data_IF_727888796651
#
_entry.id   IF_727888796651
#
_cell.length_a   1.000
_cell.length_b   1.000
_cell.length_c   1.000
_cell.angle_alpha   90.00
_cell.angle_beta   90.00
_cell.angle_gamma   90.00
#
_symmetry.space_group_name_H-M   'P 1'
#
loop_
_entity.id
_entity.type
_entity.pdbx_description
1 polymer ?
#
# COMPACT_ATOMS: atom_id res chain seq x y z
N UNK A 1 18.04 4.74 -2.64
CA UNK A 1 16.74 5.20 -2.45
C UNK A 1 16.17 5.24 -1.52
N UNK A 2 14.85 6.16 -1.14
CA UNK A 2 14.13 5.54 -0.16
C UNK A 2 13.01 5.80 -0.33
N UNK A 3 12.21 4.55 0.06
CA UNK A 3 10.95 3.84 -0.55
C UNK A 3 10.07 4.00 0.65
N UNK A 4 8.71 4.51 0.32
CA UNK A 4 7.94 4.21 1.55
C UNK A 4 6.83 2.79 1.02
N UNK A 5 6.74 1.79 2.02
CA UNK A 5 5.91 0.99 2.15
C UNK A 5 4.54 0.96 3.16
N UNK A 6 3.39 1.11 2.39
CA UNK A 6 1.96 1.13 3.30
C UNK A 6 1.79 -0.74 3.32
N UNK A 7 1.40 -1.02 4.58
CA UNK A 7 1.15 -2.04 5.15
C UNK A 7 2.55 -2.74 5.56
N UNK A 8 2.98 -1.78 6.17
CA UNK A 8 4.30 -2.25 6.68
C UNK A 8 4.81 -3.07 7.38
N UNK A 9 4.07 -3.93 8.49
CA UNK A 9 3.67 -5.08 8.57
C UNK A 9 3.93 -6.05 8.14
N UNK A 10 2.72 -6.24 7.37
CA UNK A 10 2.39 -7.25 5.99
C UNK A 10 3.59 -8.22 5.97
N UNK A 11 3.59 -9.76 5.27
CA UNK A 11 4.27 -10.59 4.95
C UNK A 11 5.04 -9.77 3.63
N UNK A 12 4.57 -9.98 2.89
CA UNK A 12 5.18 -9.02 1.65
C UNK A 12 6.10 -7.81 1.75
N UNK A 13 5.20 -6.84 2.63
CA UNK A 13 6.18 -5.72 2.80
C UNK A 13 7.57 -6.19 3.89
N UNK A 14 7.65 -6.59 4.94
CA UNK A 14 8.57 -6.84 5.76
C UNK A 14 9.50 -8.00 5.03
N UNK A 15 9.11 -8.83 3.38
CA UNK A 15 10.38 -9.46 2.73
C UNK A 15 10.92 -8.39 1.81
N UNK A 16 9.88 -7.78 1.98
CA UNK A 16 10.21 -6.68 0.21
C UNK A 16 11.57 -5.67 1.34
N UNK A 17 11.35 -5.23 2.30
CA UNK A 17 12.04 -4.38 3.44
C UNK A 17 13.25 -4.80 3.86
N UNK A 18 13.42 -6.19 4.02
CA UNK A 18 14.53 -6.93 4.33
C UNK A 18 15.99 -6.68 2.56
N UNK A 19 15.04 -7.29 1.80
CA UNK A 19 16.15 -6.65 0.69
C UNK A 19 16.24 -5.55 0.26
N UNK A 20 15.76 -4.87 0.26
CA UNK A 20 15.56 -2.99 0.02
C UNK A 20 16.68 -2.42 0.86
N UNK A 21 16.31 -3.17 2.57
CA UNK A 21 17.90 -2.60 3.20
C UNK A 21 19.23 -3.19 3.21
N UNK A 22 19.06 -4.77 2.55
CA UNK A 22 19.98 -5.38 2.47
C UNK A 22 21.05 -4.42 1.08
N UNK A 23 20.22 -4.02 0.58
CA UNK A 23 20.81 -3.28 -0.74
C UNK A 23 21.15 -1.78 -0.43
N UNK A 24 21.32 -1.51 0.43
CA UNK A 24 21.32 -0.43 1.03
C UNK A 24 20.43 1.03 1.00
N UNK A 25 19.11 0.58 0.78
CA UNK A 25 17.80 1.43 0.74
C UNK A 25 17.51 1.87 1.91
N UNK A 26 17.17 3.24 2.16
CA UNK A 26 16.18 3.48 3.43
C UNK A 26 14.74 3.00 2.81
N UNK A 27 14.09 2.63 3.93
CA UNK A 27 12.60 2.33 3.93
C UNK A 27 11.84 2.71 5.10
N UNK A 28 10.42 3.32 4.72
CA UNK A 28 9.74 3.97 5.76
C UNK A 28 8.84 3.05 5.80
N UNK A 29 8.00 2.45 7.03
CA UNK A 29 7.11 1.27 6.90
C UNK A 29 6.02 2.05 7.47
N UNK A 30 5.19 2.60 6.61
CA UNK A 30 3.82 3.04 7.15
C UNK A 30 2.74 1.36 8.27
N UNK A 31 2.27 1.93 9.02
CA UNK A 31 2.30 1.13 10.07
C UNK A 31 0.74 1.54 10.82
N UNK A 32 -0.24 0.69 10.65
CA UNK A 32 -1.64 1.20 11.51
C UNK A 32 -1.23 1.28 12.87
N UNK A 33 -0.96 -0.17 13.55
CA UNK A 33 -0.70 -0.57 14.68
C UNK A 33 0.69 -0.39 15.30
N UNK A 34 0.98 0.79 16.36
CA UNK A 34 2.34 1.11 16.82
C UNK A 34 3.34 0.24 17.33
N UNK A 35 2.13 -1.02 18.02
CA UNK A 35 2.76 -2.13 18.15
C UNK A 35 3.94 -3.06 17.51
N UNK A 36 3.63 -2.98 16.22
CA UNK A 36 4.26 -3.34 15.03
C UNK A 36 5.60 -2.93 14.55
N UNK A 37 6.04 -1.60 15.57
CA UNK A 37 6.96 -1.19 15.31
C UNK A 37 8.47 -1.83 15.42
N UNK A 38 8.34 -2.56 16.39
CA UNK A 38 9.62 -3.53 16.58
C UNK A 38 9.88 -4.00 15.53
N UNK A 39 9.21 -5.28 15.01
CA UNK A 39 9.02 -6.21 13.89
C UNK A 39 9.59 -5.41 12.72
N UNK A 40 8.89 -4.43 12.53
CA UNK A 40 9.35 -2.87 11.40
C UNK A 40 11.21 -2.66 11.76
N UNK A 41 11.06 -2.44 12.90
CA UNK A 41 12.46 -2.44 13.02
C UNK A 41 13.94 -3.31 12.54
N UNK A 42 13.48 -4.16 12.71
CA UNK A 42 14.02 -5.78 13.11
C UNK A 42 14.08 -5.67 11.64
N UNK A 43 13.07 -5.77 10.33
CA UNK A 43 12.96 -5.96 9.05
C UNK A 43 14.05 -5.13 8.59
N UNK A 44 14.31 -3.81 9.06
CA UNK A 44 15.25 -2.69 8.65
C UNK A 44 14.76 -1.23 8.21
N UNK A 45 13.20 -1.23 8.57
CA UNK A 45 12.81 -0.28 8.05
C UNK A 45 12.65 0.73 9.41
N UNK A 46 12.37 2.36 9.10
CA UNK A 46 11.75 2.79 10.12
C UNK A 46 10.42 3.01 10.10
N UNK A 47 9.68 2.50 11.16
CA UNK A 47 8.37 2.80 11.48
C UNK A 47 7.60 4.12 11.43
N UNK A 48 7.02 4.45 10.75
CA UNK A 48 5.89 5.85 10.73
C UNK A 48 4.30 4.95 11.13
N UNK A 49 3.94 5.45 11.68
CA UNK A 49 2.36 5.11 12.28
C UNK A 49 1.44 6.41 11.55
N UNK A 50 0.64 5.40 10.48
CA UNK A 50 -0.03 5.77 9.79
C UNK A 50 -1.18 5.64 9.21
N UNK A 51 -2.46 5.53 9.79
CA UNK A 51 -3.81 4.99 9.20
C UNK A 51 -4.39 5.63 8.14
N UNK A 52 -4.21 4.35 7.13
CA UNK A 52 -4.77 5.10 5.83
C UNK A 52 -6.26 4.74 5.81
N UNK A 53 -7.21 4.18 6.73
CA UNK A 53 -8.33 4.44 6.47
C UNK A 53 -8.90 5.69 6.89
N UNK A 54 -8.08 6.36 8.57
CA UNK A 54 -8.54 7.34 9.22
C UNK A 54 -8.45 8.68 8.83
N UNK A 55 -6.58 8.71 7.99
CA UNK A 55 -6.02 9.80 7.82
C UNK A 55 -6.42 10.31 6.61
N UNK A 56 -6.27 11.97 6.18
CA UNK A 56 -6.13 12.75 5.14
C UNK A 56 -5.61 12.47 4.33
N UNK A 57 -5.59 12.64 2.80
CA UNK A 57 -4.37 12.27 1.84
C UNK A 57 -3.39 13.62 2.13
N UNK A 58 -3.13 14.67 2.97
CA UNK A 58 -2.50 15.27 3.50
C UNK A 58 -1.60 14.72 4.35
N UNK A 59 -2.09 14.62 5.29
CA UNK A 59 -1.31 13.81 6.57
C UNK A 59 -0.45 12.19 6.10
N UNK A 60 -0.84 11.64 5.44
CA UNK A 60 -0.18 10.78 4.41
C UNK A 60 1.14 11.25 3.42
N UNK A 61 0.68 12.27 2.93
CA UNK A 61 1.63 12.69 2.30
C UNK A 61 3.19 13.24 3.07
N UNK A 62 2.54 13.99 4.06
CA UNK A 62 3.55 14.38 5.00
C UNK A 62 4.46 13.02 5.34
N UNK A 63 3.60 12.01 5.62
CA UNK A 63 4.74 10.87 6.04
C UNK A 63 5.32 9.75 4.77
N UNK A 64 4.92 10.25 3.95
CA UNK A 64 6.40 9.88 2.90
C UNK A 64 7.19 10.94 2.13
N UNK A 65 7.11 12.09 2.54
CA UNK A 65 8.14 13.37 2.23
C UNK A 65 9.26 13.09 1.70
N UNK A 66 10.01 12.89 0.71
CA UNK A 66 11.50 13.08 0.33
C UNK A 66 11.96 11.29 -0.16
N UNK A 67 10.33 10.69 0.03
CA UNK A 67 10.32 9.02 -0.90
C UNK A 67 10.71 9.33 -2.46
N UNK A 68 11.49 7.96 -3.01
CA UNK A 68 11.99 8.28 -4.42
C UNK A 68 10.51 7.63 -4.64
N UNK A 69 10.24 6.79 -4.32
CA UNK A 69 8.79 6.18 -4.29
C UNK A 69 7.86 5.10 -3.19
N UNK A 70 7.14 4.57 -3.55
CA UNK A 70 5.40 4.34 -2.94
C UNK A 70 5.40 2.74 -3.40
N UNK A 71 5.60 2.04 -2.33
CA UNK A 71 4.67 0.27 -2.64
C UNK A 71 3.37 0.73 -1.27
N UNK A 72 1.96 0.03 -2.31
CA UNK A 72 0.93 -0.26 -1.79
C UNK A 72 1.06 -1.71 -1.39
N UNK A 73 1.47 -2.27 -0.04
CA UNK A 73 1.25 -3.65 0.11
C UNK A 73 0.67 -3.82 0.98
N UNK A 74 -0.61 -3.32 1.44
CA UNK A 74 -1.52 -3.28 2.28
C UNK A 74 -2.68 -4.24 1.91
N UNK A 75 -3.38 -4.50 3.04
CA UNK A 75 -4.74 -5.44 2.44
C UNK A 75 -5.27 -5.33 3.80
N UNK A 76 -6.93 -6.10 3.74
CA UNK A 76 -7.41 -5.67 4.91
C UNK A 76 -7.19 -7.20 5.83
N UNK A 77 -6.48 -8.46 4.69
CA UNK A 77 -6.34 -9.83 5.14
C UNK A 77 -7.26 -10.32 5.21
N UNK A 78 -6.93 -11.83 5.83
CA UNK A 78 -7.90 -13.04 5.54
C UNK A 78 -8.98 -12.80 6.57
N UNK A 79 -10.28 -12.93 6.65
CA UNK A 79 -11.27 -13.14 7.76
C UNK A 79 -11.63 -11.65 8.35
N UNK A 80 -11.60 -10.91 7.37
CA UNK A 80 -11.96 -9.28 7.03
C UNK A 80 -13.33 -8.95 5.91
N UNK A 81 -14.60 -8.51 6.41
CA UNK A 81 -15.82 -8.21 5.97
C UNK A 81 -15.44 -7.74 4.79
N UNK A 82 -16.70 -7.89 3.65
CA UNK A 82 -16.52 -7.21 2.76
C UNK A 82 -16.41 -5.61 2.48
N UNK A 83 -16.69 -4.69 3.32
CA UNK A 83 -16.34 -3.50 3.99
C UNK A 83 -15.43 -3.11 3.80
N UNK A 84 -14.20 -3.75 4.27
CA UNK A 84 -12.69 -3.66 4.37
C UNK A 84 -12.44 -3.75 3.66
N UNK A 85 -12.55 -4.92 2.57
CA UNK A 85 -12.11 -4.55 0.96
C UNK A 85 -12.50 -3.15 0.35
N UNK A 86 -13.71 -2.91 -0.06
CA UNK A 86 -13.43 -1.68 0.01
C UNK A 86 -12.53 -0.45 0.20
N UNK A 87 -12.69 -0.11 1.49
CA UNK A 87 -11.70 0.60 2.66
C UNK A 87 -10.52 0.90 2.77
N UNK A 88 -10.05 -0.83 2.87
CA UNK A 88 -8.38 -0.98 2.60
C UNK A 88 -7.83 -1.13 1.59
N UNK A 89 -8.62 -2.23 0.60
CA UNK A 89 -7.90 -2.95 -1.21
C UNK A 89 -8.23 -1.60 -1.67
N UNK A 90 -9.11 -1.11 -1.68
CA UNK A 90 -9.46 0.11 -3.06
C UNK A 90 -9.02 1.37 -2.22
N UNK A 91 -9.94 1.85 -1.45
CA UNK A 91 -9.99 3.52 -0.84
C UNK A 91 -8.74 3.86 -0.07
N UNK A 92 -7.81 3.02 0.36
CA UNK A 92 -6.96 3.17 1.15
C UNK A 92 -5.68 3.15 -0.12
N UNK A 93 -5.72 2.40 -0.96
CA UNK A 93 -4.90 2.38 -2.35
C UNK A 93 -4.89 3.40 -2.88
N UNK A 94 -6.09 4.21 -3.34
CA UNK A 94 -6.72 5.47 -3.97
C UNK A 94 -5.56 6.62 -3.08
N UNK A 95 -6.25 6.82 -1.86
CA UNK A 95 -5.86 7.57 -0.82
C UNK A 95 -4.20 7.70 -0.83
N UNK A 96 -3.78 6.32 -1.04
CA UNK A 96 -2.08 6.96 -1.11
C UNK A 96 -1.70 7.42 -2.67
N UNK A 97 -2.49 6.88 -3.53
CA UNK A 97 -1.86 7.72 -4.93
C UNK A 97 -1.85 9.27 -5.01
N UNK A 98 -2.83 9.41 -4.10
CA UNK A 98 -3.12 11.27 -3.98
C UNK A 98 -2.22 11.79 -3.10
N UNK A 99 -1.59 11.02 -1.92
CA UNK A 99 -0.56 11.78 -1.21
C UNK A 99 0.80 11.63 -1.64
N UNK A 100 1.31 10.28 -2.60
CA UNK A 100 2.02 10.24 -3.40
C UNK A 100 2.12 11.46 -4.39
N UNK A 101 1.57 11.82 -5.36
CA UNK A 101 0.90 12.80 -6.08
C UNK A 101 1.31 14.15 -5.37
N UNK A 102 0.71 14.40 -3.96
CA UNK A 102 0.82 15.84 -3.25
C UNK A 102 2.60 15.71 -2.81
N UNK A 103 2.83 14.75 -2.19
CA UNK A 103 4.23 14.52 -1.81
C UNK A 103 5.20 14.98 -2.85
N UNK A 104 4.53 14.64 -4.45
CA UNK A 104 5.63 14.95 -5.33
C UNK A 104 6.63 13.72 -5.90
N UNK A 105 5.90 12.35 -4.92
CA UNK A 105 6.99 10.93 -5.14
C UNK A 105 5.83 10.06 -6.79
N UNK A 106 6.78 10.32 -8.09
CA UNK A 106 6.16 10.12 -9.05
C UNK A 106 5.65 8.19 -9.16
N UNK A 107 7.29 7.69 -8.68
CA UNK A 107 7.16 5.95 -8.72
C UNK A 107 5.89 5.14 -8.25
N UNK A 108 5.27 4.51 -8.46
CA UNK A 108 4.06 3.83 -7.67
C UNK A 108 3.88 2.40 -8.23
N UNK A 109 4.15 1.32 -7.21
CA UNK A 109 4.50 -0.05 -6.71
C UNK A 109 2.99 -0.60 -6.41
N UNK A 110 2.06 -1.45 -6.85
CA UNK A 110 0.76 -2.05 -6.34
C UNK A 110 0.85 -3.31 -6.39
N UNK A 111 0.83 -4.13 -4.67
CA UNK A 111 0.64 -5.62 -4.84
C UNK A 111 -0.73 -5.55 -4.66
N UNK A 112 -1.40 -5.93 -6.23
CA UNK A 112 -2.80 -6.55 -6.51
C UNK A 112 -3.07 -8.20 -6.47
N UNK A 113 -3.90 -8.93 -7.43
CA UNK A 113 -4.03 -9.94 -7.20
C UNK A 113 -3.78 -10.19 -8.94
N UNK A 114 -4.03 -11.85 -9.27
CA UNK A 114 -3.86 -12.39 -10.40
C UNK A 114 -5.55 -11.89 -10.93
N UNK A 115 -6.59 -12.23 -10.70
CA UNK A 115 -8.02 -11.87 -11.76
C UNK A 115 -8.39 -10.91 -10.43
N UNK A 116 -7.50 -9.53 -10.61
CA UNK A 116 -7.95 -8.35 -9.49
C UNK A 116 -8.68 -7.46 -11.65
N UNK A 117 -9.97 -7.75 -11.43
CA UNK A 117 -10.87 -6.61 -12.11
C UNK A 117 -11.83 -5.97 -11.64
N UNK A 118 -12.14 -4.81 -11.84
CA UNK A 118 -12.98 -3.55 -11.72
C UNK A 118 -14.57 -4.03 -11.61
N UNK A 119 -14.87 -5.40 -12.47
CA UNK A 119 -16.08 -5.41 -12.89
C UNK A 119 -16.41 -7.11 -13.12
N UNK A 120 -15.46 -7.60 -11.73
CA UNK A 120 -15.31 -9.06 -11.01
C UNK A 120 -16.81 -9.21 -10.95
N UNK A 121 -17.05 -10.31 -11.51
CA UNK A 121 -18.77 -10.80 -11.23
C UNK A 121 -18.87 -11.22 -9.75
N UNK A 122 -19.84 -11.52 -9.01
CA UNK A 122 -20.17 -12.19 -7.76
C UNK A 122 -20.51 -11.14 -6.13
N UNK A 123 -20.86 -11.94 -5.45
CA UNK A 123 -21.02 -11.51 -4.00
C UNK A 123 -20.01 -11.58 -2.78
N UNK A 124 -19.15 -13.29 -3.15
CA UNK A 124 -18.50 -13.70 -2.07
C UNK A 124 -17.38 -12.70 -1.60
N UNK A 125 -16.67 -12.46 -0.45
CA UNK A 125 -15.67 -11.72 -0.21
C UNK A 125 -14.56 -11.93 -1.05
N UNK A 126 -14.44 -12.94 -1.30
CA UNK A 126 -13.52 -12.89 -2.38
C UNK A 126 -13.64 -11.92 -3.67
N UNK A 127 -14.70 -12.23 -4.18
CA UNK A 127 -15.23 -11.08 -5.11
C UNK A 127 -14.92 -10.09 -5.23
N UNK A 128 -15.62 -9.63 -4.02
CA UNK A 128 -15.41 -7.86 -3.60
C UNK A 128 -14.44 -7.45 -3.49
N UNK A 129 -13.39 -8.39 -3.11
CA UNK A 129 -11.65 -8.43 -2.74
C UNK A 129 -11.15 -8.40 -4.17
N UNK A 130 -11.46 -9.03 -5.51
CA UNK A 130 -11.01 -8.70 -6.02
C UNK A 130 -11.74 -7.25 -7.39
N UNK A 131 -12.81 -7.20 -7.23
CA UNK A 131 -13.17 -5.84 -7.79
C UNK A 131 -12.64 -4.67 -7.16
N UNK A 132 -12.26 -4.79 -5.77
CA UNK A 132 -11.64 -3.79 -5.11
C UNK A 132 -10.14 -3.51 -5.34
N UNK A 133 -9.44 -4.68 -6.06
CA UNK A 133 -7.93 -4.55 -6.17
C UNK A 133 -8.29 -4.19 -7.87
N UNK A 134 -9.51 -4.56 -8.80
CA UNK A 134 -9.14 -4.22 -9.65
C UNK A 134 -9.65 -2.16 -10.04
N UNK A 135 -10.56 -2.12 -9.00
CA UNK A 135 -10.43 -0.46 -8.66
C UNK A 135 -9.27 0.17 -8.76
N UNK A 136 -8.58 -0.33 -7.53
CA UNK A 136 -6.80 0.19 -7.00
C UNK A 136 -6.48 0.17 -8.61
N UNK A 137 -6.29 -1.17 -9.20
CA UNK A 137 -5.34 -1.01 -10.57
C UNK A 137 -5.46 0.31 -11.38
N UNK A 138 -7.09 0.12 -11.73
CA UNK A 138 -7.50 1.00 -12.33
C UNK A 138 -7.41 2.74 -11.70
N UNK A 139 -7.60 3.07 -10.78
CA UNK A 139 -7.17 4.52 -10.23
C UNK A 139 -5.76 4.42 -10.79
N UNK A 140 -4.81 3.19 -10.27
CA UNK A 140 -3.05 3.71 -10.57
C UNK A 140 -3.33 4.19 -11.90
N UNK A 141 -3.19 3.42 -12.64
CA UNK A 141 -3.11 3.35 -13.96
C UNK A 141 -3.60 5.09 -15.08
N UNK A 142 -4.89 5.40 -14.23
CA UNK A 142 -5.39 7.06 -14.70
C UNK A 142 -4.82 8.11 -13.62
N UNK A 143 -3.74 7.45 -12.90
CA UNK A 143 -2.76 8.92 -12.22
C UNK A 143 -2.16 9.39 -12.71
N UNK A 144 -1.26 8.68 -14.17
CA UNK A 144 -0.65 9.48 -14.94
C UNK A 144 1.03 8.95 -14.02
N UNK A 145 0.85 8.29 -13.15
CA UNK A 145 2.24 8.11 -12.43
C UNK A 145 3.45 6.70 -13.18
N UNK A 146 4.16 7.11 -12.58
CA UNK A 146 5.01 5.45 -13.03
C UNK A 146 5.04 4.53 -12.13
N UNK A 147 4.06 3.91 -12.27
CA UNK A 147 3.26 2.77 -12.05
C UNK A 147 3.98 1.27 -12.30
N UNK A 148 4.21 0.69 -11.31
CA UNK A 148 3.88 -0.65 -11.86
C UNK A 148 3.48 -1.68 -10.63
N UNK A 149 1.90 -2.59 -11.27
CA UNK A 149 1.21 -3.48 -11.13
C UNK A 149 1.36 -4.95 -10.56
N UNK A 150 2.10 -5.77 -9.51
CA UNK A 150 2.05 -6.77 -9.82
C UNK A 150 1.07 -7.85 -9.04
N UNK A 151 1.11 -8.55 -9.80
CA UNK A 151 -0.45 -9.40 -9.91
C UNK A 151 0.16 -11.09 -9.49
N UNK A 152 0.47 -11.20 -8.04
CA UNK A 152 0.80 -12.76 -7.30
C UNK A 152 0.26 -13.70 -8.00
#
# INVERSE_FOLDING_TARGET
>A
MKVAIAGGHGKIARLLTKLLSARGDQVVSLIRNPAHAADVRAAGAEPVTADLEAQSPAAIAAAIAGCDAVVFAAGAGPGSGTERKETVDHQAAVKLIDAAAAAGVDRYLMISALAADPDHAGDQIFDVYLRAKGRADAALRASGMRETIIRP
#
